data_IF_205277944049
#
_entry.id   IF_205277944049
#
_cell.length_a   1.000
_cell.length_b   1.000
_cell.length_c   1.000
_cell.angle_alpha   90.00
_cell.angle_beta   90.00
_cell.angle_gamma   90.00
#
_symmetry.space_group_name_H-M   'P 1'
#
loop_
_entity.id
_entity.type
_entity.pdbx_description
1 polymer ?
#
# COMPACT_ATOMS: atom_id res chain seq x y z
N UNK A 1 -1.39 -5.95 8.38
CA UNK A 1 -1.97 -5.07 9.12
C UNK A 1 -2.85 -4.67 8.67
N UNK A 2 -3.62 -4.15 8.05
CA UNK A 2 -4.70 -3.52 7.96
C UNK A 2 -5.94 -4.80 8.32
N UNK A 3 -6.03 -5.72 7.87
CA UNK A 3 -6.64 -7.31 8.40
C UNK A 3 -6.44 -7.15 10.38
N UNK A 4 -5.67 -7.01 10.74
CA UNK A 4 -5.77 -6.91 12.48
C UNK A 4 -6.27 -5.32 12.91
N UNK A 5 -6.10 -4.53 12.25
CA UNK A 5 -6.87 -2.92 12.35
C UNK A 5 -8.47 -3.19 12.13
N UNK A 6 -8.53 -3.38 11.23
CA UNK A 6 -10.37 -3.33 11.01
C UNK A 6 -10.89 -5.06 11.94
N UNK A 7 -10.46 -5.70 12.16
CA UNK A 7 -11.02 -6.86 13.19
C UNK A 7 -11.16 -5.89 14.78
N UNK A 8 -10.20 -5.11 14.90
CA UNK A 8 -10.13 -4.71 16.23
C UNK A 8 -11.12 -3.10 16.56
N UNK A 9 -11.37 -2.83 14.87
CA UNK A 9 -12.21 -1.62 15.16
C UNK A 9 -13.58 -2.26 14.72
N UNK A 10 -13.78 -3.28 14.52
CA UNK A 10 -15.04 -4.06 13.97
C UNK A 10 -15.17 -3.43 12.73
N UNK A 11 -14.46 -3.41 11.87
CA UNK A 11 -14.56 -2.70 10.42
C UNK A 11 -14.56 -3.52 9.13
N UNK A 12 -15.10 -3.25 8.28
CA UNK A 12 -14.50 -4.25 6.95
C UNK A 12 -13.13 -4.11 6.61
N UNK A 13 -12.45 -4.65 5.80
CA UNK A 13 -11.53 -4.85 5.40
C UNK A 13 -11.35 -5.31 3.69
N UNK A 14 -10.17 -3.81 3.48
CA UNK A 14 -10.56 -4.07 1.38
C UNK A 14 -8.97 -4.46 1.45
N UNK A 15 -8.43 -5.11 0.57
CA UNK A 15 -6.79 -5.27 0.08
C UNK A 15 -7.20 -4.96 -1.32
N UNK A 16 -6.75 -3.81 -2.04
CA UNK A 16 -7.11 -3.15 -3.18
C UNK A 16 -6.30 -4.41 -4.38
N UNK A 17 -5.03 -4.73 -3.83
CA UNK A 17 -4.37 -5.41 -5.03
C UNK A 17 -4.91 -7.19 -5.07
N UNK A 18 -5.46 -7.46 -3.91
CA UNK A 18 -6.31 -8.87 -4.01
C UNK A 18 -7.74 -8.80 -4.86
N UNK A 19 -8.39 -7.64 -4.47
CA UNK A 19 -9.41 -7.48 -5.41
C UNK A 19 -8.88 -7.12 -6.84
N UNK A 20 -8.24 -7.06 -7.26
CA UNK A 20 -7.41 -6.66 -8.72
C UNK A 20 -7.12 -8.11 -9.60
N UNK A 21 -6.39 -8.67 -8.44
CA UNK A 21 -5.88 -9.77 -8.75
C UNK A 21 -7.26 -11.43 -8.52
N UNK A 22 -7.96 -10.84 -8.34
CA UNK A 22 -9.52 -11.69 -8.50
C UNK A 22 -10.00 -11.29 -9.48
N UNK A 23 -10.57 -9.86 -9.96
CA UNK A 23 -11.15 -9.64 -10.82
C UNK A 23 -10.43 -10.41 -12.24
N UNK A 24 -9.27 -9.88 -12.14
CA UNK A 24 -8.36 -10.70 -13.77
C UNK A 24 -8.00 -12.31 -13.82
N UNK A 25 -8.27 -12.78 -12.61
CA UNK A 25 -7.86 -14.13 -12.15
C UNK A 25 -6.41 -14.95 -12.41
N UNK A 26 -5.72 -13.67 -12.12
CA UNK A 26 -4.46 -13.68 -12.30
C UNK A 26 -3.18 -12.58 -11.17
N UNK A 27 -2.29 -12.73 -10.86
CA UNK A 27 -1.14 -12.20 -10.33
C UNK A 27 -0.86 -10.89 -10.36
N UNK A 28 -0.56 -9.98 -9.45
CA UNK A 28 -0.16 -9.18 -10.07
C UNK A 28 1.25 -9.32 -10.91
N UNK A 29 2.19 -9.93 -10.97
CA UNK A 29 3.21 -9.80 -11.40
C UNK A 29 2.94 -10.17 -13.00
N UNK A 30 1.86 -11.47 -13.10
CA UNK A 30 1.28 -12.05 -14.54
C UNK A 30 0.43 -10.77 -15.19
N UNK A 31 -0.24 -9.64 -14.45
CA UNK A 31 -0.66 -8.84 -15.01
C UNK A 31 0.20 -7.30 -15.86
N UNK A 32 1.25 -7.50 -15.21
CA UNK A 32 2.75 -6.74 -15.32
C UNK A 32 2.99 -7.30 -16.92
N UNK A 33 3.12 -8.46 -16.81
CA UNK A 33 3.73 -9.37 -17.80
C UNK A 33 3.19 -9.38 -18.73
N UNK A 34 1.68 -9.89 -18.86
CA UNK A 34 0.93 -9.86 -20.08
C UNK A 34 0.03 -8.68 -20.40
N UNK A 35 -0.21 -7.48 -19.58
CA UNK A 35 -0.71 -6.25 -19.66
C UNK A 35 -0.26 -5.28 -19.94
N UNK A 36 1.18 -5.23 -19.03
CA UNK A 36 2.00 -3.96 -18.70
C UNK A 36 1.40 -3.23 -17.55
N UNK A 37 2.72 -2.72 -17.24
CA UNK A 37 2.35 -1.92 -16.00
C UNK A 37 1.09 -0.57 -15.87
N UNK A 38 0.63 -0.29 -17.46
CA UNK A 38 0.08 1.16 -17.67
C UNK A 38 -1.37 0.86 -17.34
N UNK A 39 -2.02 -0.65 -18.06
CA UNK A 39 -3.01 -1.07 -17.53
C UNK A 39 -3.19 -1.56 -16.39
N UNK A 40 -2.36 -2.01 -15.48
CA UNK A 40 -2.11 -2.09 -14.24
C UNK A 40 -2.59 -1.13 -13.46
N UNK A 41 -2.10 -0.07 -13.75
CA UNK A 41 -2.28 1.42 -13.07
C UNK A 41 -3.35 2.04 -12.96
N UNK A 42 -3.97 1.68 -14.66
CA UNK A 42 -5.57 1.74 -14.58
C UNK A 42 -6.31 1.53 -14.05
N UNK A 43 -6.54 0.15 -14.04
CA UNK A 43 -7.38 -0.78 -12.98
C UNK A 43 -7.41 -0.64 -11.52
N UNK A 44 -5.96 -0.26 -11.25
CA UNK A 44 -5.61 0.33 -9.92
C UNK A 44 -6.19 1.31 -9.41
N UNK A 45 -6.44 2.68 -10.13
CA UNK A 45 -7.35 3.81 -9.99
C UNK A 45 -8.53 3.71 -9.98
N UNK A 46 -8.89 2.96 -10.71
CA UNK A 46 -10.57 2.73 -10.72
C UNK A 46 -11.32 1.69 -10.09
N UNK A 47 -9.88 0.53 -9.32
CA UNK A 47 -10.26 0.28 -8.21
C UNK A 47 -10.07 0.56 -6.80
N UNK A 48 -9.38 1.43 -6.47
CA UNK A 48 -9.20 2.38 -5.57
C UNK A 48 -10.32 3.58 -5.44
N UNK A 49 -10.24 4.01 -6.31
CA UNK A 49 -11.36 5.02 -6.38
C UNK A 49 -13.00 4.66 -6.07
N UNK A 50 -13.35 3.07 -6.28
CA UNK A 50 -14.28 2.41 -6.06
C UNK A 50 -14.15 2.42 -4.26
N UNK A 51 -13.55 1.41 -4.35
CA UNK A 51 -12.97 1.22 -2.88
C UNK A 51 -13.60 2.45 -1.75
N UNK A 52 -12.50 3.99 -2.38
CA UNK A 52 -13.08 4.81 -1.47
C UNK A 52 -14.49 5.51 -1.19
N UNK A 53 -15.63 4.53 -2.19
CA UNK A 53 -16.71 5.34 -1.69
C UNK A 53 -17.68 4.53 -0.13
N UNK A 54 -16.90 3.41 0.02
CA UNK A 54 -17.38 2.63 1.31
C UNK A 54 -17.01 3.15 2.23
N UNK A 55 -17.96 3.45 3.37
CA UNK A 55 -18.05 4.32 4.95
C UNK A 55 -17.27 2.40 5.39
N UNK A 56 -16.78 3.21 7.23
CA UNK A 56 -16.15 2.68 8.27
C UNK A 56 -16.07 1.06 7.28
N UNK A 57 -14.35 1.51 6.62
CA UNK A 57 -13.40 0.16 5.81
C UNK A 57 -12.25 0.76 5.81
N UNK A 58 -10.87 -0.29 6.54
CA UNK A 58 -9.62 -0.39 6.11
C UNK A 58 -9.69 -0.88 4.76
N UNK A 59 -9.21 0.10 4.20
CA UNK A 59 -8.30 -0.64 2.80
C UNK A 59 -6.64 -0.57 2.88
N UNK A 60 -6.34 -1.44 2.25
CA UNK A 60 -5.09 -1.29 2.16
C UNK A 60 -4.85 -1.09 0.59
N UNK A 61 -3.69 -0.27 0.68
CA UNK A 61 -2.95 0.18 -1.08
C UNK A 61 -1.84 -0.78 -1.21
N UNK A 62 -1.91 -0.98 -2.39
CA UNK A 62 -0.51 -1.33 -3.31
C UNK A 62 0.64 -0.37 -2.91
N UNK A 63 1.93 -0.61 -2.69
CA UNK A 63 2.93 0.25 -2.68
C UNK A 63 2.55 1.23 -3.84
N UNK A 64 2.59 1.69 -4.97
CA UNK A 64 2.36 2.64 -6.20
C UNK A 64 0.97 3.42 -6.16
N UNK A 65 -0.12 3.11 -5.49
CA UNK A 65 -1.03 3.69 -6.00
C UNK A 65 -1.34 4.87 -5.11
N UNK A 66 -0.77 5.31 -3.91
CA UNK A 66 -0.82 6.50 -3.42
C UNK A 66 0.19 7.45 -4.24
N UNK A 67 0.94 7.52 -4.87
CA UNK A 67 1.73 7.67 -6.33
C UNK A 67 0.99 8.33 -7.41
N UNK A 68 -0.13 8.00 -7.66
CA UNK A 68 -1.18 8.44 -8.80
C UNK A 68 -1.54 9.59 -7.86
N UNK A 69 -1.86 10.96 -8.43
CA UNK A 69 -2.64 12.29 -7.86
C UNK A 69 -3.83 12.46 -7.74
N UNK A 70 -4.66 11.70 -8.97
CA UNK A 70 -6.05 11.02 -8.29
C UNK A 70 -6.34 10.33 -7.42
N UNK A 71 -5.77 9.17 -7.21
CA UNK A 71 -6.05 8.45 -5.95
C UNK A 71 -5.63 9.55 -4.31
N UNK A 72 -4.41 9.88 -4.46
CA UNK A 72 -3.98 10.62 -3.54
C UNK A 72 -5.08 11.90 -3.43
N UNK A 73 -5.56 12.70 -3.83
CA UNK A 73 -6.28 13.76 -3.79
C UNK A 73 -7.74 12.94 -3.29
N UNK A 74 -8.04 12.14 -3.51
CA UNK A 74 -9.17 11.23 -3.62
C UNK A 74 -8.82 10.83 -1.77
N UNK A 75 -7.92 10.02 -1.47
CA UNK A 75 -7.74 9.88 -0.18
C UNK A 75 -7.70 10.95 0.99
N UNK A 76 -6.60 11.66 0.58
CA UNK A 76 -6.53 13.12 1.60
C UNK A 76 -7.68 13.88 1.83
N UNK A 77 -8.80 14.06 -0.15
CA UNK A 77 -9.86 14.26 0.75
C UNK A 77 -11.00 13.77 1.97
N UNK A 78 -10.91 12.35 1.51
CA UNK A 78 -12.57 11.33 1.90
C UNK A 78 -11.88 10.47 3.23
N UNK A 79 -10.72 10.56 3.70
CA UNK A 79 -10.00 9.42 4.35
C UNK A 79 -8.96 10.09 5.13
N UNK A 80 -8.63 8.93 6.49
CA UNK A 80 -7.61 8.77 7.39
C UNK A 80 -6.20 8.27 6.68
N UNK A 81 -5.33 8.51 5.94
CA UNK A 81 -4.21 7.87 5.86
C UNK A 81 -3.18 7.75 6.35
N UNK A 82 -2.52 6.94 6.54
CA UNK A 82 -1.39 5.80 6.97
C UNK A 82 -0.12 5.74 6.40
N UNK A 83 0.92 6.30 6.48
CA UNK A 83 1.78 6.14 6.07
C UNK A 83 2.80 4.64 7.31
N UNK A 84 2.77 3.37 6.77
CA UNK A 84 3.89 2.80 8.04
C UNK A 84 5.11 2.83 7.16
N UNK A 85 5.52 3.74 7.85
CA UNK A 85 7.54 3.96 7.52
C UNK A 85 8.58 3.24 7.89
N UNK A 86 9.17 2.00 7.52
CA UNK A 86 10.02 1.38 7.28
C UNK A 86 11.75 2.01 7.47
N UNK A 87 12.91 1.74 7.55
CA UNK A 87 13.95 2.07 7.38
C UNK A 87 14.42 1.12 5.97
N UNK A 88 15.11 1.62 5.10
CA UNK A 88 15.55 0.78 4.00
C UNK A 88 15.91 -0.29 4.02
N UNK A 89 16.90 0.00 5.30
CA UNK A 89 17.29 -1.53 5.51
C UNK A 89 16.56 -2.96 6.03
N UNK A 90 15.38 -2.33 6.68
CA UNK A 90 14.35 -3.04 6.93
C UNK A 90 13.63 -3.86 5.68
N UNK A 91 13.37 -2.61 4.69
CA UNK A 91 12.87 -2.98 3.18
C UNK A 91 13.82 -3.98 2.82
N UNK A 92 14.81 -3.99 2.21
CA UNK A 92 15.63 -4.84 1.61
C UNK A 92 15.89 -6.28 2.13
N UNK A 93 15.85 -5.93 3.71
CA UNK A 93 15.60 -7.35 4.50
C UNK A 93 14.59 -8.17 3.86
N UNK A 94 13.26 -7.51 4.02
CA UNK A 94 11.57 -8.02 3.86
C UNK A 94 11.56 -8.35 2.73
N UNK A 95 12.38 -7.76 1.24
CA UNK A 95 12.17 -7.29 -0.32
C UNK A 95 12.67 -8.67 -0.46
N UNK A 96 14.19 -9.49 -0.24
CA UNK A 96 14.80 -10.13 -0.63
C UNK A 96 14.18 -11.35 -0.39
N UNK A 97 13.44 -11.57 0.83
CA UNK A 97 12.39 -13.12 0.90
C UNK A 97 11.52 -12.75 -0.32
N UNK A 98 10.74 -12.23 -1.03
CA UNK A 98 10.07 -12.45 -1.44
C UNK A 98 10.46 -11.73 -3.25
N UNK A 99 10.22 -13.02 -3.98
CA UNK A 99 10.84 -12.73 -5.48
C UNK A 99 9.62 -12.21 -6.64
N UNK A 100 8.34 -12.15 -5.85
CA UNK A 100 7.04 -11.91 -6.86
C UNK A 100 6.84 -10.08 -6.71
N UNK A 101 7.32 -9.31 -7.07
CA UNK A 101 7.54 -8.13 -7.01
C UNK A 101 7.96 -7.53 -8.37
N UNK A 102 7.26 -7.44 -9.64
CA UNK A 102 6.71 -7.14 -11.07
C UNK A 102 8.13 -6.05 -11.01
N UNK A 103 7.96 -5.16 -10.62
CA UNK A 103 9.36 -3.92 -10.68
C UNK A 103 10.61 -4.39 -10.01
N UNK A 104 10.65 -5.03 -9.39
CA UNK A 104 12.11 -5.32 -8.64
C UNK A 104 12.38 -6.55 -9.58
N UNK A 105 12.73 -6.78 -10.18
CA UNK A 105 12.82 -8.12 -11.15
C UNK A 105 13.89 -7.43 -12.95
N UNK A 106 13.46 -5.91 -12.55
CA UNK A 106 14.69 -5.06 -13.73
C UNK A 106 16.09 -4.93 -13.44
N UNK A 107 16.71 -5.58 -12.38
CA UNK A 107 17.51 -5.24 -12.41
C UNK A 107 18.59 -5.48 -10.65
N UNK A 108 19.41 -4.87 -9.91
CA UNK A 108 19.72 -4.83 -8.89
C UNK A 108 18.68 -4.14 -8.25
N UNK A 109 17.92 -5.36 -7.34
CA UNK A 109 16.88 -5.18 -6.12
C UNK A 109 17.28 -4.01 -5.61
N UNK A 110 18.60 -4.14 -4.46
CA UNK A 110 18.73 -3.19 -3.95
C UNK A 110 18.81 -1.71 -4.45
N UNK A 111 19.32 -1.67 -6.01
CA UNK A 111 19.55 -0.54 -6.23
C UNK A 111 17.95 0.34 -6.41
N UNK A 112 17.20 -0.83 -7.35
CA UNK A 112 15.77 -0.10 -7.66
C UNK A 112 14.88 0.05 -6.36
N UNK A 113 15.28 -0.79 -5.30
CA UNK A 113 14.42 -0.69 -4.15
C UNK A 113 14.92 0.78 -3.32
N UNK A 114 16.23 1.32 -3.10
CA UNK A 114 16.43 2.67 -3.21
C UNK A 114 15.90 3.69 -3.78
N UNK A 115 16.17 3.74 -5.35
CA UNK A 115 15.31 4.56 -6.10
C UNK A 115 14.06 4.77 -5.44
N UNK A 116 13.26 3.63 -5.59
CA UNK A 116 11.56 3.52 -5.17
C UNK A 116 11.33 4.03 -3.67
N UNK A 117 12.38 3.78 -2.66
CA UNK A 117 12.17 4.46 -1.23
C UNK A 117 12.51 6.19 -1.34
N UNK A 118 13.01 6.84 -2.70
CA UNK A 118 13.57 8.22 -2.45
C UNK A 118 12.24 8.81 -2.92
N UNK A 119 11.84 8.33 -4.14
CA UNK A 119 11.11 8.65 -4.88
C UNK A 119 9.73 8.90 -4.05
N UNK A 120 9.12 7.70 -3.32
CA UNK A 120 7.79 7.40 -2.74
C UNK A 120 7.99 7.83 -1.32
N UNK A 121 9.20 8.37 -0.55
CA UNK A 121 9.28 9.11 0.47
C UNK A 121 8.51 10.60 0.71
N UNK A 122 8.59 11.31 -0.51
CA UNK A 122 8.61 12.52 -0.54
C UNK A 122 6.80 12.69 -0.54
N UNK A 123 6.74 11.67 -1.40
CA UNK A 123 4.82 11.80 -1.65
C UNK A 123 4.50 11.12 -0.45
N UNK A 124 4.61 9.95 0.22
CA UNK A 124 3.88 9.19 1.34
C UNK A 124 4.35 10.32 2.91
N UNK A 125 4.68 11.11 2.65
CA UNK A 125 5.18 12.03 3.38
C UNK A 125 3.86 13.14 3.86
N UNK A 126 2.67 13.26 2.72
CA UNK A 126 1.59 13.63 2.22
C UNK A 126 0.08 12.97 3.06
N UNK A 127 0.53 11.37 3.72
CA UNK A 127 -0.46 11.23 4.42
C UNK A 127 -1.03 11.69 5.66
N UNK A 128 -1.80 12.10 6.15
CA UNK A 128 -2.51 12.46 7.25
C UNK A 128 -1.63 12.23 8.84
N UNK A 129 -1.18 10.35 8.62
CA UNK A 129 -0.13 9.79 9.70
C UNK A 129 0.83 9.61 9.25
N UNK A 130 2.08 9.45 9.55
CA UNK A 130 3.30 8.46 9.52
C UNK A 130 3.76 8.09 10.73
N UNK A 131 3.65 6.88 10.87
CA UNK A 131 4.08 5.62 11.98
C UNK A 131 4.94 4.94 11.95
N UNK A 132 6.23 5.56 12.40
CA UNK A 132 7.55 4.40 12.24
C UNK A 132 7.15 3.16 12.74
N UNK A 133 7.72 2.05 11.97
CA UNK A 133 7.64 0.43 12.15
C UNK A 133 8.59 -0.01 12.45
N UNK A 134 9.45 0.70 12.68
CA UNK A 134 10.99 -0.37 12.93
C UNK A 134 11.40 -0.63 14.24
N UNK A 135 11.83 -1.79 14.31
CA UNK A 135 11.39 -2.64 15.63
C UNK A 135 10.33 -2.95 16.56
N UNK A 136 9.04 -2.09 15.52
CA UNK A 136 7.61 -2.40 16.28
C UNK A 136 7.22 -3.74 16.14
N UNK A 137 6.70 -4.63 16.69
CA UNK A 137 5.40 -6.06 16.54
C UNK A 137 4.02 -5.30 15.94
N UNK A 138 3.57 -6.27 15.30
CA UNK A 138 2.21 -6.10 13.89
C UNK A 138 1.38 -5.44 15.57
N UNK A 139 1.01 -6.13 16.83
CA UNK A 139 0.35 -5.87 17.56
C UNK A 139 0.19 -4.25 18.22
N UNK A 140 1.60 -3.60 18.38
CA UNK A 140 2.10 -2.18 18.75
C UNK A 140 1.47 -1.40 17.35
N UNK A 141 2.14 -1.54 16.11
CA UNK A 141 1.78 -1.07 15.24
C UNK A 141 0.32 -0.67 14.93
N UNK A 142 -0.67 -1.75 14.66
CA UNK A 142 -1.89 -1.45 14.80
C UNK A 142 -2.55 -1.12 16.07
N UNK A 143 -1.88 -0.98 17.51
CA UNK A 143 -2.61 0.04 18.55
C UNK A 143 -2.35 1.19 17.90
N UNK A 144 -1.41 1.74 17.85
CA UNK A 144 -0.69 3.29 17.09
C UNK A 144 -2.03 3.43 16.15
N UNK A 145 -2.25 2.77 14.79
CA UNK A 145 -3.19 3.33 14.23
C UNK A 145 -4.64 3.31 14.47
N UNK A 146 -4.96 2.63 15.56
CA UNK A 146 -6.22 2.86 16.45
C UNK A 146 -6.16 4.11 17.04
N UNK A 147 -5.22 4.49 18.24
CA UNK A 147 -5.02 5.43 18.81
C UNK A 147 -5.38 6.60 17.88
N UNK A 148 -4.42 6.65 16.99
CA UNK A 148 -5.06 7.54 16.02
C UNK A 148 -5.79 8.18 15.01
N UNK A 149 -6.89 7.04 14.78
CA UNK A 149 -8.16 7.20 14.48
C UNK A 149 -8.86 7.61 15.51
N UNK A 150 -8.95 6.98 16.72
CA UNK A 150 -10.00 7.42 16.95
C UNK A 150 -9.93 9.07 18.24
N UNK A 151 -8.67 9.67 17.68
CA UNK A 151 -8.67 11.36 17.84
C UNK A 151 -9.32 12.05 17.19
#
# INVERSE_FOLDING_TARGET
MGKTVAKKLNLKFIDTDANIEEKFSMKIWEIFTNKGEDFFRNEEEKEVLECLKNKNTVIALGGGAFMNKNIRNSILKNSISFWLDLNIKNINKRVNWNKKRPLLNQGDTKEIINKLYSERKNIYKLAKYKINCDKLGKEIIAKKIIDLYEK
#
